data_IF_491346612930
#
_entry.id   IF_491346612930
#
_cell.length_a   1.000
_cell.length_b   1.000
_cell.length_c   1.000
_cell.angle_alpha   90.00
_cell.angle_beta   90.00
_cell.angle_gamma   90.00
#
_symmetry.space_group_name_H-M   'P 1'
#
loop_
_entity.id
_entity.type
_entity.pdbx_description
1 polymer ?
#
# COMPACT_ATOMS: atom_id res chain seq x y z
N UNK A 1 -13.02 -46.58 38.11
CA UNK A 1 -12.91 -45.37 37.24
C UNK A 1 -14.23 -44.64 36.74
N UNK A 2 -14.16 -43.40 36.12
CA UNK A 2 -15.24 -42.43 35.91
C UNK A 2 -15.71 -43.31 34.87
N UNK A 3 -17.01 -43.56 34.90
CA UNK A 3 -17.62 -44.18 33.34
C UNK A 3 -17.96 -42.39 32.33
N UNK A 4 -17.25 -42.54 31.35
CA UNK A 4 -17.48 -41.78 30.59
C UNK A 4 -19.46 -41.04 30.13
N UNK A 5 -19.32 -39.92 31.03
CA UNK A 5 -20.92 -39.24 30.84
C UNK A 5 -21.06 -38.48 29.06
N UNK A 6 -20.51 -39.57 28.60
CA UNK A 6 -20.97 -39.02 26.93
C UNK A 6 -21.69 -40.31 25.89
N UNK A 7 -21.85 -40.05 24.79
CA UNK A 7 -22.66 -41.11 24.06
C UNK A 7 -22.01 -41.98 24.27
N UNK A 8 -23.13 -43.44 24.14
CA UNK A 8 -22.56 -44.79 24.27
C UNK A 8 -21.84 -44.85 22.98
N UNK A 9 -21.43 -46.23 22.28
CA UNK A 9 -20.85 -46.50 20.87
C UNK A 9 -22.26 -46.60 20.41
N UNK A 10 -23.37 -47.03 21.09
CA UNK A 10 -24.56 -47.40 19.84
C UNK A 10 -25.26 -46.37 19.51
N UNK A 11 -25.33 -45.38 20.59
CA UNK A 11 -25.73 -44.10 20.36
C UNK A 11 -24.89 -43.16 19.33
N UNK A 12 -23.19 -43.28 19.11
CA UNK A 12 -22.67 -43.02 17.75
C UNK A 12 -23.07 -43.93 16.68
N UNK A 13 -23.12 -45.29 16.81
CA UNK A 13 -23.34 -46.29 15.48
C UNK A 13 -25.08 -45.58 14.78
N UNK A 14 -25.83 -45.55 15.76
CA UNK A 14 -27.55 -44.55 15.23
C UNK A 14 -27.50 -43.53 14.98
N UNK A 15 -26.52 -42.25 15.54
CA UNK A 15 -26.29 -40.99 14.50
C UNK A 15 -25.34 -40.87 13.32
N UNK A 16 -24.40 -42.03 13.66
CA UNK A 16 -24.01 -42.47 12.21
C UNK A 16 -24.78 -43.18 11.07
N UNK A 17 -25.71 -43.63 11.40
CA UNK A 17 -26.84 -44.49 10.66
C UNK A 17 -27.67 -43.19 10.14
N UNK A 18 -28.28 -42.88 10.73
CA UNK A 18 -29.32 -41.09 10.43
C UNK A 18 -28.69 -40.25 9.37
N UNK A 19 -27.86 -40.00 10.08
CA UNK A 19 -26.61 -39.09 9.13
C UNK A 19 -26.33 -39.38 7.78
N UNK A 20 -26.57 -40.85 7.63
CA UNK A 20 -26.10 -41.71 5.85
C UNK A 20 -27.34 -41.89 5.37
N UNK A 21 -28.48 -41.55 6.05
CA UNK A 21 -29.34 -41.87 5.58
C UNK A 21 -30.05 -40.49 5.40
N UNK A 22 -29.99 -39.39 6.22
CA UNK A 22 -30.36 -37.88 5.56
C UNK A 22 -29.38 -37.78 4.12
N UNK A 23 -27.88 -37.70 4.33
CA UNK A 23 -27.20 -37.58 2.85
C UNK A 23 -27.67 -38.39 1.85
N UNK A 24 -28.08 -39.69 2.05
CA UNK A 24 -28.65 -40.11 0.82
C UNK A 24 -30.10 -40.12 0.32
N UNK A 25 -30.75 -39.40 1.31
CA UNK A 25 -31.93 -38.84 0.72
C UNK A 25 -31.62 -37.72 0.28
N UNK A 26 -31.03 -36.46 0.61
CA UNK A 26 -30.68 -35.49 0.42
C UNK A 26 -29.95 -35.52 -1.31
N UNK A 27 -29.82 -36.42 -1.67
CA UNK A 27 -28.75 -36.96 -2.91
C UNK A 27 -30.08 -37.45 -3.78
N UNK A 28 -30.92 -38.23 -3.36
CA UNK A 28 -32.27 -38.76 -4.08
C UNK A 28 -33.13 -37.44 -4.68
N UNK A 29 -33.16 -36.74 -3.85
CA UNK A 29 -34.22 -35.23 -3.68
C UNK A 29 -33.36 -34.24 -4.59
N UNK A 30 -32.23 -34.02 -4.67
CA UNK A 30 -31.15 -33.27 -5.79
C UNK A 30 -31.83 -33.47 -6.57
N UNK A 31 -32.12 -31.63 -7.22
CA UNK A 31 -32.06 -31.87 -8.96
C UNK A 31 -30.94 -32.30 -9.51
N UNK A 32 -31.30 -32.93 -10.78
CA UNK A 32 -30.04 -33.17 -11.55
C UNK A 32 -29.27 -32.41 -12.34
N UNK A 33 -28.27 -32.24 -12.44
CA UNK A 33 -27.23 -31.34 -12.78
C UNK A 33 -27.69 -30.95 -14.33
N UNK A 34 -28.48 -31.29 -14.83
CA UNK A 34 -29.04 -30.89 -16.33
C UNK A 34 -30.31 -30.02 -15.74
N UNK A 35 -31.00 -29.88 -14.64
CA UNK A 35 -32.27 -29.41 -14.02
C UNK A 35 -31.97 -27.53 -15.27
N UNK A 36 -32.61 -27.55 -15.72
CA UNK A 36 -32.91 -26.55 -16.68
C UNK A 36 -32.90 -24.93 -15.74
N UNK A 37 -33.34 -25.09 -14.78
CA UNK A 37 -33.62 -23.91 -13.19
C UNK A 37 -32.07 -23.43 -13.07
N UNK A 38 -31.19 -24.74 -12.75
CA UNK A 38 -29.80 -24.42 -12.21
C UNK A 38 -28.54 -24.08 -13.57
N UNK A 39 -29.01 -24.44 -14.99
CA UNK A 39 -28.35 -23.79 -16.04
C UNK A 39 -28.76 -22.22 -16.01
N UNK A 40 -29.94 -21.89 -16.16
CA UNK A 40 -29.85 -20.36 -16.29
C UNK A 40 -29.43 -19.52 -15.10
N UNK A 41 -29.60 -20.43 -13.46
CA UNK A 41 -28.53 -19.30 -13.00
C UNK A 41 -27.26 -19.57 -13.15
N UNK A 42 -26.96 -20.45 -13.51
CA UNK A 42 -25.05 -20.45 -13.73
C UNK A 42 -24.58 -19.53 -15.00
N UNK A 43 -25.58 -19.51 -16.15
CA UNK A 43 -25.48 -19.06 -16.84
C UNK A 43 -25.46 -17.24 -16.34
N UNK A 44 -26.78 -16.82 -15.69
CA UNK A 44 -26.68 -15.63 -15.27
C UNK A 44 -25.88 -15.19 -14.18
N UNK A 45 -24.97 -16.03 -13.45
CA UNK A 45 -23.84 -15.76 -12.53
C UNK A 45 -23.03 -15.97 -13.32
N UNK A 46 -22.61 -16.68 -14.60
CA UNK A 46 -21.40 -16.45 -15.47
C UNK A 46 -20.90 -15.28 -15.56
N UNK A 47 -22.15 -14.53 -16.56
CA UNK A 47 -22.64 -13.58 -17.19
C UNK A 47 -22.22 -12.34 -16.20
N UNK A 48 -22.58 -12.34 -14.71
CA UNK A 48 -22.17 -11.23 -13.58
C UNK A 48 -20.65 -11.76 -13.10
N UNK A 49 -20.09 -12.20 -13.10
CA UNK A 49 -18.66 -12.57 -13.07
C UNK A 49 -17.51 -12.27 -14.00
N UNK A 50 -18.20 -12.58 -15.46
CA UNK A 50 -17.69 -11.49 -16.93
C UNK A 50 -17.69 -10.08 -16.70
N UNK A 51 -18.88 -9.79 -16.20
CA UNK A 51 -18.76 -8.41 -16.40
C UNK A 51 -18.09 -7.63 -14.99
N UNK A 52 -17.63 -8.42 -14.06
CA UNK A 52 -17.07 -7.80 -12.69
C UNK A 52 -15.51 -7.83 -12.91
N UNK A 53 -14.86 -9.00 -14.03
CA UNK A 53 -14.09 -9.26 -14.38
C UNK A 53 -13.28 -8.48 -15.48
N UNK A 54 -13.92 -7.48 -16.49
CA UNK A 54 -14.15 -7.11 -17.47
C UNK A 54 -13.52 -5.67 -17.11
N UNK A 55 -14.95 -5.36 -15.72
CA UNK A 55 -14.53 -3.82 -14.98
C UNK A 55 -12.99 -3.86 -13.78
N UNK A 56 -12.86 -5.46 -13.47
CA UNK A 56 -11.62 -5.38 -12.85
C UNK A 56 -10.33 -4.66 -13.54
N UNK A 57 -10.25 -5.78 -14.67
CA UNK A 57 -8.88 -5.53 -15.63
C UNK A 57 -9.06 -3.84 -16.06
N UNK A 58 -9.78 -3.49 -16.30
CA UNK A 58 -10.10 -1.83 -16.86
C UNK A 58 -9.76 -1.08 -15.53
N UNK A 59 -9.91 -1.45 -14.59
CA UNK A 59 -9.61 -0.06 -13.04
C UNK A 59 -7.78 -0.76 -13.09
N UNK A 60 -7.20 -2.01 -13.17
CA UNK A 60 -6.18 -2.50 -13.13
C UNK A 60 -5.09 -1.64 -13.63
N UNK A 61 -6.01 -1.60 -15.52
CA UNK A 61 -5.02 -0.70 -16.12
C UNK A 61 -4.97 0.60 -15.83
N UNK A 62 -6.27 0.96 -15.53
CA UNK A 62 -6.03 2.60 -14.79
C UNK A 62 -5.15 2.81 -13.79
N UNK A 63 -5.20 2.03 -12.95
CA UNK A 63 -4.29 2.27 -11.98
C UNK A 63 -3.10 2.11 -12.24
N UNK A 64 -2.48 0.70 -12.79
CA UNK A 64 -1.08 0.70 -12.86
C UNK A 64 -0.54 1.95 -14.11
N UNK A 65 -1.31 2.54 -14.80
CA UNK A 65 -1.19 3.88 -15.42
C UNK A 65 -0.84 4.84 -14.53
N UNK A 66 -2.01 5.24 -13.39
CA UNK A 66 -1.87 6.38 -12.55
C UNK A 66 -0.69 6.52 -11.81
N UNK A 67 -0.23 5.14 -10.86
CA UNK A 67 1.01 4.85 -10.39
C UNK A 67 1.93 4.66 -11.12
N UNK A 68 2.36 4.57 -12.51
CA UNK A 68 3.38 4.53 -13.65
C UNK A 68 3.59 6.14 -13.40
N UNK A 69 2.67 7.27 -13.76
CA UNK A 69 2.64 8.66 -13.97
C UNK A 69 3.31 9.68 -12.51
N UNK A 70 2.42 8.76 -11.39
CA UNK A 70 2.59 9.25 -9.99
C UNK A 70 4.18 8.93 -9.83
N UNK A 71 4.84 8.08 -9.77
CA UNK A 71 6.60 7.36 -9.85
C UNK A 71 7.19 8.48 -11.00
N UNK A 72 6.71 8.65 -11.94
CA UNK A 72 7.74 9.97 -12.66
C UNK A 72 7.15 11.29 -11.88
N UNK A 73 6.26 11.98 -11.57
CA UNK A 73 5.67 12.98 -11.24
C UNK A 73 6.59 13.39 -10.22
N UNK A 74 6.54 12.41 -9.09
CA UNK A 74 7.18 12.07 -7.36
C UNK A 74 8.81 12.16 -7.83
N UNK A 75 9.42 11.50 -8.91
CA UNK A 75 10.75 11.52 -9.06
C UNK A 75 11.27 12.94 -9.82
N UNK A 76 10.49 13.49 -10.59
CA UNK A 76 11.00 14.60 -11.02
C UNK A 76 11.05 15.26 -9.86
N UNK A 77 9.65 15.87 -8.95
CA UNK A 77 9.92 16.49 -7.59
C UNK A 77 11.29 16.02 -7.08
N UNK A 78 11.45 15.17 -6.67
CA UNK A 78 12.32 14.44 -5.42
C UNK A 78 13.77 15.56 -6.39
N UNK A 79 13.73 15.08 -8.02
CA UNK A 79 15.38 15.42 -8.25
C UNK A 79 15.50 17.78 -8.60
N UNK A 80 14.28 18.09 -8.29
CA UNK A 80 14.00 19.94 -8.23
C UNK A 80 13.98 20.18 -6.96
N UNK A 81 13.58 19.36 -6.08
CA UNK A 81 13.95 19.79 -4.50
C UNK A 81 15.35 19.50 -4.23
N UNK A 82 15.96 18.48 -4.86
CA UNK A 82 17.44 18.34 -4.44
C UNK A 82 17.99 18.93 -5.03
N UNK A 83 17.62 19.78 -6.07
CA UNK A 83 18.79 20.48 -6.86
C UNK A 83 18.51 22.19 -6.41
N UNK A 84 17.60 22.65 -5.81
CA UNK A 84 17.23 23.80 -5.37
C UNK A 84 17.64 23.35 -4.15
N UNK A 85 17.63 22.90 -3.24
CA UNK A 85 18.27 22.08 -1.92
C UNK A 85 19.59 22.60 -1.59
N UNK A 86 20.84 22.37 -2.99
CA UNK A 86 21.90 22.41 -3.54
C UNK A 86 22.46 23.80 -3.98
N UNK A 87 21.72 24.09 -4.57
CA UNK A 87 21.84 25.90 -4.74
C UNK A 87 21.36 26.63 -3.61
N UNK A 88 20.47 26.71 -2.52
CA UNK A 88 20.16 27.29 -1.63
C UNK A 88 21.81 26.52 -0.56
N UNK A 89 22.14 25.67 -0.71
CA UNK A 89 23.47 25.08 0.21
C UNK A 89 25.11 26.15 0.13
N UNK A 90 24.66 26.34 -1.84
CA UNK A 90 26.00 27.15 -2.61
C UNK A 90 25.64 28.51 -2.00
N UNK A 91 24.39 28.83 -2.00
CA UNK A 91 24.59 30.06 -2.16
C UNK A 91 24.43 30.81 -0.34
N UNK A 92 24.34 30.14 0.70
CA UNK A 92 24.41 29.92 1.70
C UNK A 92 25.95 29.95 2.36
N UNK A 93 26.44 29.65 2.00
CA UNK A 93 27.98 28.93 2.58
C UNK A 93 28.96 30.45 1.17
N UNK A 94 28.47 30.89 0.25
CA UNK A 94 28.91 31.78 -0.34
C UNK A 94 28.68 33.29 0.80
N UNK A 95 27.09 33.40 0.98
CA UNK A 95 27.13 34.58 1.78
C UNK A 95 27.81 34.31 3.19
N UNK A 96 27.82 33.31 3.50
CA UNK A 96 28.72 32.89 5.04
C UNK A 96 29.87 33.79 4.84
N UNK A 97 30.35 33.38 3.78
CA UNK A 97 31.78 33.48 3.47
C UNK A 97 31.94 35.29 3.44
N UNK A 98 31.23 35.53 2.06
CA UNK A 98 31.05 37.34 2.17
C UNK A 98 31.05 37.48 3.75
N UNK A 99 29.54 37.28 4.32
CA UNK A 99 29.63 37.74 5.97
C UNK A 99 31.68 38.05 6.40
N UNK A 100 32.10 36.61 6.88
CA UNK A 100 33.25 36.55 7.12
C UNK A 100 34.25 37.61 6.69
N UNK A 101 34.21 37.87 5.54
CA UNK A 101 34.97 38.48 4.63
C UNK A 101 35.25 39.98 5.36
N UNK A 102 33.78 40.65 4.97
CA UNK A 102 33.34 41.97 5.59
C UNK A 102 33.68 41.89 7.00
N UNK A 103 33.69 40.94 8.69
CA UNK A 103 33.68 40.84 9.81
C UNK A 103 35.51 41.19 10.07
N UNK A 104 36.16 40.35 8.68
CA UNK A 104 37.74 40.52 8.61
C UNK A 104 37.97 42.18 8.26
N UNK A 105 37.81 42.77 7.60
CA UNK A 105 38.01 43.65 7.01
C UNK A 105 37.40 44.76 7.75
N UNK A 106 36.69 45.03 8.37
CA UNK A 106 36.20 45.83 9.40
C UNK A 106 37.02 45.73 10.81
N UNK A 107 37.56 44.67 11.06
CA UNK A 107 38.36 44.16 12.16
C UNK A 107 39.88 44.72 12.30
N UNK A 108 40.05 44.11 10.62
CA UNK A 108 41.66 45.39 10.08
C UNK A 108 41.37 46.53 10.07
N UNK A 109 40.77 47.41 9.88
CA UNK A 109 40.22 48.41 9.70
C UNK A 109 40.11 49.50 11.04
N UNK A 110 39.92 48.34 12.12
CA UNK A 110 39.45 48.89 13.23
C UNK A 110 41.09 48.66 14.04
N UNK A 111 41.86 48.14 13.82
CA UNK A 111 42.96 47.72 14.42
C UNK A 111 44.24 48.62 13.71
N UNK A 112 44.31 48.80 12.54
CA UNK A 112 44.92 50.25 11.49
C UNK A 112 44.35 51.47 12.07
N UNK A 113 43.29 51.50 12.55
CA UNK A 113 42.93 52.91 13.48
C UNK A 113 43.55 53.03 14.70
N UNK A 114 43.06 51.77 15.49
CA UNK A 114 43.87 51.76 17.08
C UNK A 114 45.54 51.70 16.59
N UNK A 115 46.02 51.11 16.01
CA UNK A 115 47.95 51.40 15.34
C UNK A 115 48.47 52.47 15.04
N UNK A 116 47.23 53.52 14.30
CA UNK A 116 47.75 54.77 13.98
C UNK A 116 47.36 55.83 15.32
N UNK A 117 46.74 55.85 16.32
CA UNK A 117 46.16 56.53 17.37
C UNK A 117 47.78 56.17 18.41
N UNK A 118 48.43 54.98 18.30
CA UNK A 118 49.49 54.99 19.30
C UNK A 118 50.73 55.05 18.65
N UNK A 119 50.88 54.95 17.92
CA UNK A 119 52.42 55.37 16.99
C UNK A 119 52.25 56.60 16.58
N UNK A 120 51.48 57.99 17.54
CA UNK A 120 51.61 59.10 17.06
C UNK A 120 51.81 59.57 18.49
#
# INVERSE_FOLDING_TARGET
MAAFKGSTFKDRAEAAASAKKVLLDSFKTRTPADDPGLMARQAARSEVVRAREARAAERSRIKEEEEARRKIEEAARLKFEAEEAERKAIEAAARDEQIRNERKAARDERYAARKARRGK
#
